data_IF_017067584584
#
_entry.id   IF_017067584584
#
_cell.length_a   1.000
_cell.length_b   1.000
_cell.length_c   1.000
_cell.angle_alpha   90.00
_cell.angle_beta   90.00
_cell.angle_gamma   90.00
#
_symmetry.space_group_name_H-M   'P 1'
#
loop_
_entity.id
_entity.type
_entity.pdbx_description
1 polymer ?
#
# COMPACT_ATOMS: atom_id res chain seq x y z
N UNK A 1 19.07 13.98 0.49
CA UNK A 1 18.58 12.59 -0.08
C UNK A 1 18.39 12.70 -1.38
N UNK A 2 18.74 11.91 -2.30
CA UNK A 2 18.32 11.88 -3.57
C UNK A 2 17.21 10.76 -3.51
N UNK A 3 16.27 11.11 -4.05
CA UNK A 3 14.96 9.87 -4.40
C UNK A 3 14.98 8.97 -4.88
N UNK A 4 16.27 8.98 -5.56
CA UNK A 4 17.15 7.56 -6.12
C UNK A 4 17.46 6.31 -4.76
N UNK A 5 17.45 7.03 -3.95
CA UNK A 5 18.15 5.93 -2.05
C UNK A 5 16.86 5.68 -1.54
N UNK A 6 15.77 4.73 -2.55
CA UNK A 6 14.83 4.56 -1.92
C UNK A 6 15.17 2.88 -1.88
N UNK A 7 15.44 2.13 -0.31
CA UNK A 7 15.40 0.98 -0.09
C UNK A 7 13.91 0.30 -0.31
N UNK A 8 14.17 -1.05 -0.68
CA UNK A 8 13.10 -2.31 -1.39
C UNK A 8 12.03 -1.70 0.11
N UNK A 9 12.54 -1.81 1.59
CA UNK A 9 11.70 -1.76 2.51
C UNK A 9 11.43 -0.75 2.54
N UNK A 10 11.87 0.60 2.13
CA UNK A 10 10.70 2.07 1.79
C UNK A 10 10.09 1.47 0.78
N UNK A 11 10.28 0.92 0.16
CA UNK A 11 9.07 0.68 -1.31
C UNK A 11 8.11 0.04 -1.04
N UNK A 12 7.90 -0.99 -0.20
CA UNK A 12 7.37 -2.04 0.36
C UNK A 12 6.40 -1.18 1.28
N UNK A 13 7.03 -0.43 2.64
CA UNK A 13 6.66 0.09 3.47
C UNK A 13 5.30 1.68 2.50
N UNK A 14 5.85 1.73 1.65
CA UNK A 14 4.49 2.81 0.66
C UNK A 14 3.63 2.20 -0.09
N UNK A 15 4.02 0.88 -0.56
CA UNK A 15 2.91 -0.05 -1.32
C UNK A 15 1.61 -0.46 -0.49
N UNK A 16 2.58 -0.60 1.05
CA UNK A 16 0.96 -0.48 1.95
C UNK A 16 0.05 0.45 2.20
N UNK A 17 1.01 1.31 2.38
CA UNK A 17 0.79 2.29 3.20
C UNK A 17 -0.53 3.68 2.32
N UNK A 18 -0.35 3.27 0.93
CA UNK A 18 -0.48 3.77 -0.15
C UNK A 18 -2.00 3.81 -0.35
N UNK A 19 -2.19 2.44 -0.81
CA UNK A 19 -4.00 2.17 -0.71
C UNK A 19 -4.93 2.50 0.41
N UNK A 20 -4.33 2.32 1.50
CA UNK A 20 -5.27 2.59 2.27
C UNK A 20 -5.26 3.90 2.49
N UNK A 21 -4.09 4.83 2.45
CA UNK A 21 -4.39 6.48 2.20
C UNK A 21 -5.53 7.16 1.46
N UNK A 22 -5.30 6.22 0.08
CA UNK A 22 -5.99 6.50 -0.78
C UNK A 22 -7.56 6.20 -0.49
N UNK A 23 -8.03 4.59 0.04
CA UNK A 23 -9.11 4.45 0.58
C UNK A 23 -9.80 5.44 1.51
N UNK A 24 -8.80 6.07 2.68
CA UNK A 24 -9.56 6.92 3.25
C UNK A 24 -9.79 8.16 2.74
N UNK A 25 -8.97 8.52 1.43
CA UNK A 25 -9.18 9.95 0.93
C UNK A 25 -10.70 9.74 0.03
N UNK A 26 -10.68 8.70 -0.39
CA UNK A 26 -11.94 7.87 -1.19
C UNK A 26 -12.91 8.06 -0.29
N UNK A 27 -13.29 7.77 1.50
CA UNK A 27 -14.46 7.71 2.02
C UNK A 27 -14.45 9.11 2.39
N UNK A 28 -13.59 10.09 2.56
CA UNK A 28 -13.59 11.44 3.15
C UNK A 28 -14.27 12.01 1.95
N UNK A 29 -14.08 12.13 0.56
CA UNK A 29 -15.00 12.66 -0.41
C UNK A 29 -15.81 12.02 -1.32
N UNK A 30 -16.28 10.73 -0.80
CA UNK A 30 -17.54 10.11 -2.11
C UNK A 30 -18.05 9.79 -0.46
N UNK A 31 -19.35 9.46 -1.51
CA UNK A 31 -20.86 9.04 -0.94
C UNK A 31 -20.52 7.53 -0.39
N UNK A 32 -19.21 7.02 -0.93
CA UNK A 32 -18.91 5.49 -0.04
C UNK A 32 -18.41 5.38 1.27
N UNK A 33 -19.24 4.93 2.45
CA UNK A 33 -19.28 4.62 3.50
C UNK A 33 -17.23 4.18 3.76
N UNK A 34 -16.79 4.86 4.86
CA UNK A 34 -15.83 4.58 5.04
C UNK A 34 -14.97 3.39 5.51
N UNK A 35 -15.56 2.67 6.27
CA UNK A 35 -15.84 1.33 6.27
C UNK A 35 -15.48 0.37 4.95
N UNK A 36 -16.21 0.61 3.87
CA UNK A 36 -15.89 0.12 2.02
C UNK A 36 -14.79 0.60 1.52
N UNK A 37 -14.48 1.67 1.53
CA UNK A 37 -13.59 2.58 1.08
C UNK A 37 -12.30 2.00 1.55
N UNK A 38 -12.02 1.65 2.92
CA UNK A 38 -11.18 1.38 3.51
C UNK A 38 -11.00 -0.12 3.32
N UNK A 39 -11.79 -0.54 3.25
CA UNK A 39 -12.12 -2.32 3.06
C UNK A 39 -11.55 -2.61 1.61
N UNK A 40 -12.12 -2.06 0.76
CA UNK A 40 -11.46 -1.72 -0.96
C UNK A 40 -9.76 -1.82 -0.68
N UNK A 41 -9.42 -0.50 -0.25
CA UNK A 41 -8.24 -0.34 -0.18
C UNK A 41 -7.16 -1.23 0.69
N UNK A 42 -7.85 -1.71 1.63
CA UNK A 42 -6.94 -3.11 1.90
C UNK A 42 -6.29 -4.32 1.42
N UNK A 43 -7.48 -4.25 0.51
CA UNK A 43 -7.06 -5.53 -0.64
C UNK A 43 -5.57 -5.41 -1.33
N UNK A 44 -5.27 -4.14 -1.87
CA UNK A 44 -3.95 -4.14 -2.45
C UNK A 44 -2.88 -3.87 -1.49
N UNK A 45 -3.18 -3.52 -0.24
CA UNK A 45 -2.42 -2.86 0.59
C UNK A 45 -1.40 -4.37 1.16
N UNK A 46 -2.57 -5.59 1.65
CA UNK A 46 -2.47 -6.82 1.84
C UNK A 46 -1.70 -7.76 0.99
N UNK A 47 -2.00 -7.39 -0.34
CA UNK A 47 -1.38 -7.80 -1.53
C UNK A 47 0.55 -7.59 -1.67
N UNK A 48 0.60 -6.43 -1.29
CA UNK A 48 1.73 -5.93 -0.99
C UNK A 48 2.24 -6.59 -0.13
N UNK A 49 1.71 -6.53 1.42
CA UNK A 49 2.10 -7.35 2.32
C UNK A 49 2.84 -8.52 2.20
N UNK A 50 1.77 -9.16 1.35
CA UNK A 50 2.07 -10.80 1.08
C UNK A 50 3.21 -11.05 -0.01
N UNK A 51 3.49 -9.92 -0.75
CA UNK A 51 4.77 -9.94 -1.52
C UNK A 51 6.18 -9.71 -0.92
N UNK A 52 5.71 -8.25 0.22
CA UNK A 52 6.60 -8.10 1.23
C UNK A 52 7.26 -9.20 1.87
N UNK A 53 6.97 -10.13 2.46
CA UNK A 53 6.66 -11.02 2.97
C UNK A 53 7.16 -12.59 2.83
N UNK A 54 6.91 -12.86 1.04
CA UNK A 54 6.83 -14.19 0.83
C UNK A 54 7.49 -14.09 -0.44
N UNK A 55 7.55 -13.12 -1.42
CA UNK A 55 8.47 -12.85 -2.80
C UNK A 55 10.19 -12.65 -2.18
N UNK A 56 10.69 -13.40 -3.12
CA UNK A 56 12.35 -13.44 -2.89
C UNK A 56 12.31 -13.18 -4.54
N UNK A 57 12.96 -11.77 -4.82
CA UNK A 57 13.36 -11.48 -6.33
C UNK A 57 14.64 -12.16 -6.41
N UNK A 58 14.85 -12.87 -7.93
CA UNK A 58 16.00 -13.47 -8.44
C UNK A 58 17.18 -12.50 -8.25
N UNK A 59 18.31 -12.79 -8.06
CA UNK A 59 19.76 -12.06 -7.61
C UNK A 59 20.10 -11.49 -6.55
N UNK A 60 18.92 -11.67 -5.35
CA UNK A 60 19.50 -11.90 -3.98
C UNK A 60 19.02 -12.91 -2.72
#
# INVERSE_FOLDING_TARGET
MSVTDISRHDASLVGIALPLALGALVGALSPVGMAMALGAGSVPASGTLGYALFYRPPGE
#
